data_IF_735859129316
#
_entry.id   IF_735859129316
#
_cell.length_a   1.000
_cell.length_b   1.000
_cell.length_c   1.000
_cell.angle_alpha   90.00
_cell.angle_beta   90.00
_cell.angle_gamma   90.00
#
_symmetry.space_group_name_H-M   'P 1'
#
loop_
_entity.id
_entity.type
_entity.pdbx_description
1 polymer ?
#
# COMPACT_ATOMS: atom_id res chain seq x y z
N UNK A 1 -10.09 7.87 -63.10
CA UNK A 1 -11.19 8.20 -62.60
C UNK A 1 -11.82 6.73 -62.42
N UNK A 2 -12.44 6.65 -61.49
CA UNK A 2 -13.61 6.21 -60.66
C UNK A 2 -13.64 7.44 -59.84
N UNK A 3 -14.85 8.27 -59.29
CA UNK A 3 -16.18 8.84 -59.09
C UNK A 3 -15.52 9.02 -57.41
N UNK A 4 -15.51 10.60 -56.87
CA UNK A 4 -16.19 10.78 -55.65
C UNK A 4 -17.83 10.53 -55.09
N UNK A 5 -17.92 9.43 -54.44
CA UNK A 5 -19.06 9.63 -53.54
C UNK A 5 -19.60 10.65 -52.71
N UNK A 6 -20.23 11.69 -53.11
CA UNK A 6 -20.96 12.72 -52.15
C UNK A 6 -22.11 12.32 -51.32
N UNK A 7 -21.73 12.01 -49.66
CA UNK A 7 -22.56 12.34 -49.07
C UNK A 7 -23.34 13.53 -48.16
N UNK A 8 -24.06 13.88 -49.01
CA UNK A 8 -25.06 14.61 -48.23
C UNK A 8 -25.96 14.10 -47.17
N UNK A 9 -25.60 14.31 -46.06
CA UNK A 9 -26.50 14.44 -45.24
C UNK A 9 -27.24 15.43 -44.04
N UNK A 10 -28.38 15.57 -44.39
CA UNK A 10 -28.84 16.54 -43.89
C UNK A 10 -29.61 15.99 -42.60
N UNK A 11 -29.03 16.10 -41.50
CA UNK A 11 -29.24 15.73 -40.26
C UNK A 11 -31.03 16.73 -40.00
N UNK A 12 -31.73 16.11 -39.92
CA UNK A 12 -33.10 17.24 -39.13
C UNK A 12 -32.72 17.26 -37.58
N UNK A 13 -32.64 18.29 -37.14
CA UNK A 13 -32.54 18.81 -35.53
C UNK A 13 -34.25 18.50 -35.45
N UNK A 14 -34.37 16.95 -34.63
CA UNK A 14 -35.41 16.89 -34.28
C UNK A 14 -35.48 17.65 -32.82
N UNK A 15 -36.27 18.39 -32.20
CA UNK A 15 -36.77 19.36 -31.25
C UNK A 15 -37.18 18.29 -29.81
N UNK A 16 -35.83 17.68 -29.21
CA UNK A 16 -36.37 17.38 -27.83
C UNK A 16 -37.35 18.16 -26.82
N UNK A 17 -38.37 17.48 -26.85
CA UNK A 17 -39.33 17.82 -26.08
C UNK A 17 -38.94 18.54 -24.53
N UNK A 18 -39.23 18.89 -23.73
CA UNK A 18 -38.66 19.16 -22.14
C UNK A 18 -39.01 17.71 -21.36
N UNK A 19 -39.95 17.29 -21.73
CA UNK A 19 -40.19 15.69 -20.88
C UNK A 19 -38.71 14.57 -21.31
N UNK A 20 -38.60 14.71 -22.64
CA UNK A 20 -37.28 14.03 -22.65
C UNK A 20 -36.00 14.55 -22.50
N UNK A 21 -36.01 15.57 -22.53
CA UNK A 21 -34.54 15.98 -21.47
C UNK A 21 -34.59 16.24 -20.05
N UNK A 22 -35.76 16.01 -19.54
CA UNK A 22 -35.75 16.03 -18.15
C UNK A 22 -35.85 13.86 -17.92
N UNK A 23 -36.22 13.30 -18.83
CA UNK A 23 -36.09 11.88 -18.60
C UNK A 23 -34.20 11.40 -18.72
N UNK A 24 -33.82 11.75 -19.81
CA UNK A 24 -32.64 11.85 -20.42
C UNK A 24 -31.32 11.92 -19.01
N UNK A 25 -31.83 13.36 -18.27
CA UNK A 25 -31.20 14.06 -17.01
C UNK A 25 -31.01 12.71 -15.77
N UNK A 26 -32.30 12.31 -15.51
CA UNK A 26 -32.97 11.52 -15.00
C UNK A 26 -32.30 9.96 -14.71
N UNK A 27 -32.26 9.33 -16.32
CA UNK A 27 -31.23 8.33 -16.21
C UNK A 27 -30.12 8.43 -16.00
N UNK A 28 -29.49 9.79 -16.06
CA UNK A 28 -28.12 10.23 -16.28
C UNK A 28 -28.13 10.09 -14.59
N UNK A 29 -28.61 10.40 -14.15
CA UNK A 29 -28.15 10.50 -12.16
C UNK A 29 -28.40 9.58 -11.73
N UNK A 30 -29.27 8.43 -12.17
CA UNK A 30 -29.59 6.81 -12.11
C UNK A 30 -28.22 6.27 -12.38
N UNK A 31 -27.90 6.79 -13.53
CA UNK A 31 -26.29 5.56 -14.26
C UNK A 31 -25.12 6.39 -13.15
N UNK A 32 -24.96 7.47 -12.49
CA UNK A 32 -24.25 8.16 -12.07
C UNK A 32 -24.10 7.31 -10.82
N UNK A 33 -25.46 7.03 -10.14
CA UNK A 33 -25.54 6.79 -8.39
C UNK A 33 -25.51 5.14 -8.47
N UNK A 34 -25.92 4.40 -9.83
CA UNK A 34 -24.97 3.12 -9.57
C UNK A 34 -23.66 2.76 -10.10
N UNK A 35 -23.12 3.68 -10.40
CA UNK A 35 -21.29 3.62 -10.50
C UNK A 35 -20.64 4.19 -9.74
N UNK A 36 -21.56 4.87 -8.86
CA UNK A 36 -20.82 5.28 -7.19
C UNK A 36 -21.52 4.59 -6.22
N UNK A 37 -22.35 3.88 -6.69
CA UNK A 37 -22.78 2.24 -5.37
C UNK A 37 -21.59 1.28 -6.22
N UNK A 38 -21.32 1.13 -7.04
CA UNK A 38 -20.16 -0.26 -7.62
C UNK A 38 -19.17 0.26 -7.06
N UNK A 39 -18.78 1.19 -7.31
CA UNK A 39 -17.30 2.12 -6.85
C UNK A 39 -17.54 2.13 -5.17
N UNK A 40 -18.14 2.09 -4.29
CA UNK A 40 -18.34 1.73 -2.92
C UNK A 40 -17.95 0.31 -2.66
N UNK A 41 -18.92 -0.72 -3.43
CA UNK A 41 -18.89 -1.91 -3.33
C UNK A 41 -17.52 -2.88 -3.52
N UNK A 42 -17.33 -1.86 -4.32
CA UNK A 42 -15.54 -2.44 -4.54
C UNK A 42 -14.19 -2.10 -3.18
N UNK A 43 -14.95 -0.89 -3.13
CA UNK A 43 -13.58 -0.15 -1.75
C UNK A 43 -14.13 -1.21 -0.80
N UNK A 44 -15.49 -1.57 -0.58
CA UNK A 44 -15.58 -2.04 0.52
C UNK A 44 -14.68 -3.40 0.57
N UNK A 45 -15.69 -4.27 -0.89
CA UNK A 45 -14.45 -5.32 -0.79
C UNK A 45 -13.39 -5.59 -0.80
N UNK A 46 -12.38 -4.27 -1.42
CA UNK A 46 -10.90 -4.26 -1.54
C UNK A 46 -10.78 -4.45 0.12
N UNK A 47 -11.00 -3.09 0.98
CA UNK A 47 -10.90 -2.90 2.54
C UNK A 47 -10.80 -3.89 3.14
N UNK A 48 -11.93 -4.87 2.85
CA UNK A 48 -12.38 -6.66 3.45
C UNK A 48 -11.07 -7.37 3.38
N UNK A 49 -10.82 -7.80 2.01
CA UNK A 49 -9.76 -8.37 1.57
C UNK A 49 -8.40 -7.99 2.08
N UNK A 50 -8.12 -6.75 1.91
CA UNK A 50 -7.14 -6.19 3.05
C UNK A 50 -7.10 -6.47 4.45
N UNK A 51 -7.74 -6.14 5.05
CA UNK A 51 -8.11 -6.85 6.56
C UNK A 51 -7.58 -7.74 6.82
N UNK A 52 -8.72 -9.03 6.51
CA UNK A 52 -8.12 -10.02 5.91
C UNK A 52 -6.75 -10.97 5.87
N UNK A 53 -6.14 -10.61 4.85
CA UNK A 53 -4.70 -10.31 4.71
C UNK A 53 -3.59 -10.12 5.53
N UNK A 54 -4.19 -8.95 6.25
CA UNK A 54 -3.25 -8.64 7.58
C UNK A 54 -3.52 -9.36 8.96
N UNK A 55 -4.44 -9.88 9.24
CA UNK A 55 -4.71 -10.68 10.29
C UNK A 55 -4.22 -12.02 9.97
N UNK A 56 -4.00 -12.40 8.84
CA UNK A 56 -3.37 -13.45 8.72
C UNK A 56 -1.92 -13.45 8.68
N UNK A 57 -1.55 -12.29 8.16
CA UNK A 57 0.06 -12.36 8.52
C UNK A 57 0.30 -11.95 9.90
N UNK A 58 -0.46 -11.26 10.66
CA UNK A 58 -0.44 -10.92 12.15
C UNK A 58 -0.18 -12.33 12.76
N UNK A 59 -1.06 -13.26 12.77
CA UNK A 59 -1.76 -14.46 12.85
C UNK A 59 0.15 -14.89 12.95
N UNK A 60 0.59 -15.67 11.34
CA UNK A 60 1.71 -15.65 11.32
C UNK A 60 3.11 -15.42 12.19
N UNK A 61 3.08 -14.15 11.98
CA UNK A 61 3.96 -13.56 12.87
C UNK A 61 3.96 -14.00 14.17
N UNK A 62 2.48 -13.83 14.65
CA UNK A 62 2.88 -14.35 16.50
C UNK A 62 3.11 -15.30 16.97
N UNK A 63 2.55 -16.80 16.15
CA UNK A 63 3.18 -17.84 15.73
C UNK A 63 4.85 -18.42 15.42
N UNK A 64 5.31 -17.67 14.69
CA UNK A 64 6.47 -17.54 14.48
C UNK A 64 7.48 -17.51 15.66
N UNK A 65 7.32 -16.22 16.56
CA UNK A 65 7.11 -15.25 17.58
C UNK A 65 7.48 -16.62 18.54
N UNK A 66 6.37 -17.05 18.84
CA UNK A 66 5.82 -18.03 19.93
C UNK A 66 7.25 -18.98 19.54
N UNK A 67 7.06 -19.57 18.65
CA UNK A 67 7.93 -20.95 18.47
C UNK A 67 9.46 -20.66 18.53
N UNK A 68 9.82 -19.34 18.06
CA UNK A 68 11.09 -18.51 18.39
C UNK A 68 11.19 -18.71 19.82
N UNK A 69 10.10 -18.00 20.85
CA UNK A 69 10.60 -18.04 21.95
C UNK A 69 10.58 -19.92 22.76
N UNK A 70 9.67 -20.40 22.06
CA UNK A 70 9.63 -22.23 22.66
C UNK A 70 11.29 -22.71 22.09
N UNK A 71 11.46 -22.46 21.66
CA UNK A 71 13.49 -22.94 20.98
C UNK A 71 14.25 -22.20 21.87
N UNK A 72 14.07 -20.86 22.45
CA UNK A 72 15.22 -20.54 23.22
C UNK A 72 15.01 -21.01 24.27
N UNK A 73 13.87 -21.02 25.01
CA UNK A 73 13.51 -21.80 26.25
C UNK A 73 13.48 -22.83 26.78
N UNK A 74 13.53 -23.99 25.36
CA UNK A 74 13.84 -25.41 25.48
C UNK A 74 15.37 -25.35 25.59
N UNK A 75 15.88 -24.44 24.79
CA UNK A 75 17.78 -24.56 24.38
C UNK A 75 18.04 -24.17 26.04
N UNK A 76 17.39 -23.02 26.64
CA UNK A 76 17.90 -22.56 27.47
C UNK A 76 18.02 -23.78 28.71
N UNK A 77 16.77 -24.51 28.90
CA UNK A 77 16.51 -25.31 29.87
C UNK A 77 17.25 -27.02 30.00
N UNK A 78 17.34 -27.23 28.53
CA UNK A 78 18.51 -27.83 28.07
C UNK A 78 19.75 -28.11 28.57
N UNK A 79 20.37 -26.64 28.53
CA UNK A 79 21.69 -26.26 28.60
C UNK A 79 21.77 -26.26 30.35
N UNK A 80 20.77 -25.69 31.29
CA UNK A 80 20.75 -25.77 32.41
C UNK A 80 20.71 -27.41 32.81
N UNK A 81 19.60 -28.26 32.63
CA UNK A 81 19.96 -29.53 32.87
C UNK A 81 20.81 -30.51 32.26
N UNK A 82 21.71 -30.01 31.17
CA UNK A 82 22.82 -30.59 31.31
C UNK A 82 24.33 -30.59 32.18
N UNK A 83 24.26 -29.08 32.35
CA UNK A 83 25.26 -28.26 33.78
C UNK A 83 24.87 -28.77 34.92
N UNK A 84 23.82 -29.02 35.39
CA UNK A 84 23.21 -29.90 36.39
C UNK A 84 24.01 -31.20 36.56
N UNK A 85 23.36 -32.64 35.44
CA UNK A 85 23.96 -33.62 35.05
C UNK A 85 25.13 -33.80 35.37
N UNK A 86 26.06 -32.73 34.62
CA UNK A 86 27.78 -32.70 34.57
C UNK A 86 28.43 -32.08 35.77
N UNK A 87 27.35 -31.78 36.58
CA UNK A 87 27.94 -31.67 38.15
C UNK A 87 27.63 -32.92 39.24
N UNK A 88 26.52 -33.50 38.92
CA UNK A 88 26.36 -34.47 39.47
C UNK A 88 27.01 -35.80 39.21
N UNK A 89 27.34 -35.91 37.75
CA UNK A 89 28.94 -37.08 36.92
C UNK A 89 30.33 -36.48 37.93
N UNK A 90 30.72 -35.63 37.95
CA UNK A 90 31.53 -35.13 38.49
C UNK A 90 31.75 -35.05 40.11
N UNK A 91 30.16 -35.28 40.60
CA UNK A 91 30.24 -35.46 41.92
C UNK A 91 30.33 -37.02 42.13
N UNK A 92 29.76 -37.87 41.39
CA UNK A 92 30.03 -39.26 41.11
C UNK A 92 31.40 -39.94 41.22
N UNK A 93 32.20 -39.17 40.17
CA UNK A 93 33.30 -39.87 40.03
C UNK A 93 33.98 -39.87 40.91
N UNK A 94 33.91 -38.43 41.66
CA UNK A 94 35.12 -37.62 43.15
C UNK A 94 34.75 -38.85 44.07
N UNK A 95 33.52 -39.15 44.03
CA UNK A 95 33.00 -40.63 45.43
C UNK A 95 33.42 -41.77 45.17
N UNK A 96 33.60 -41.75 43.33
CA UNK A 96 33.97 -43.70 42.98
C UNK A 96 35.61 -43.68 43.12
N UNK A 97 36.47 -42.53 43.14
CA UNK A 97 37.64 -42.36 42.82
C UNK A 97 38.01 -42.71 45.03
N UNK A 98 37.86 -42.03 45.55
CA UNK A 98 37.48 -42.19 47.33
C UNK A 98 37.15 -43.72 47.68
N UNK A 99 36.22 -44.12 46.86
CA UNK A 99 35.62 -45.86 47.56
C UNK A 99 36.75 -46.88 46.91
N UNK A 100 37.63 -46.86 45.53
CA UNK A 100 38.36 -47.36 44.92
C UNK A 100 39.64 -46.90 45.64
N UNK A 101 39.92 -46.28 45.93
CA UNK A 101 41.29 -45.84 46.60
C UNK A 101 41.92 -46.98 48.16
N UNK A 102 40.37 -46.68 48.42
CA UNK A 102 39.95 -47.73 50.05
C UNK A 102 40.06 -49.04 49.56
N UNK A 103 39.69 -49.78 48.39
CA UNK A 103 39.97 -50.78 48.27
C UNK A 103 41.07 -51.53 47.73
N UNK A 104 41.69 -49.95 47.09
CA UNK A 104 43.14 -50.81 46.79
C UNK A 104 44.44 -50.90 48.08
N UNK A 105 43.69 -50.15 49.58
CA UNK A 105 44.42 -50.15 50.40
C UNK A 105 44.04 -51.48 51.17
N UNK A 106 43.21 -51.33 51.20
CA UNK A 106 42.92 -53.36 51.30
C UNK A 106 43.27 -54.44 51.23
N UNK A 107 43.12 -54.35 49.72
CA UNK A 107 43.82 -55.13 49.03
C UNK A 107 45.81 -55.47 49.30
N UNK A 108 46.38 -54.05 49.58
CA UNK A 108 47.69 -54.38 49.72
C UNK A 108 47.94 -54.67 50.97
N UNK A 109 47.28 -55.01 51.92
CA UNK A 109 46.79 -55.34 53.58
C UNK A 109 47.48 -57.12 53.52
N UNK A 110 46.68 -57.47 52.23
CA UNK A 110 46.43 -59.13 52.97
C UNK A 110 47.40 -59.71 51.95
N UNK A 111 48.74 -59.57 51.37
CA UNK A 111 49.50 -60.20 51.12
C UNK A 111 50.42 -60.77 51.83
N UNK A 112 51.13 -60.31 52.81
CA UNK A 112 51.42 -60.30 54.34
C UNK A 112 51.32 -61.52 55.06
N UNK A 113 51.51 -63.12 54.92
CA UNK A 113 51.51 -63.46 56.03
C UNK A 113 52.04 -65.32 55.72
N UNK A 114 53.12 -65.68 56.61
CA UNK A 114 53.98 -66.65 56.11
C UNK A 114 53.71 -67.30 56.97
N UNK A 115 53.83 -68.91 56.67
CA UNK A 115 53.59 -70.17 57.17
C UNK A 115 54.83 -71.16 57.24
N UNK A 116 55.76 -71.53 58.12
CA UNK A 116 56.70 -72.15 58.23
C UNK A 116 56.74 -73.97 58.66
N UNK A 117 57.31 -74.64 58.49
CA UNK A 117 57.10 -76.30 58.18
C UNK A 117 57.86 -76.50 59.63
N UNK A 118 57.49 -77.97 60.48
CA UNK A 118 58.03 -78.62 61.38
C UNK A 118 57.87 -80.37 60.68
N UNK A 119 59.43 -80.78 60.75
CA UNK A 119 60.63 -81.98 60.97
C UNK A 119 60.56 -82.47 62.11
N UNK A 120 60.59 -83.93 61.89
CA UNK A 120 61.72 -84.88 62.95
C UNK A 120 60.96 -86.21 62.17
N UNK A 121 61.73 -87.50 61.95
CA UNK A 121 62.86 -87.74 62.17
C UNK A 121 63.14 -89.23 62.80
N UNK A 122 63.95 -90.60 62.75
CA UNK A 122 63.82 -91.47 62.00
C UNK A 122 64.46 -92.50 63.16
N UNK A 123 63.88 -93.99 63.16
CA UNK A 123 65.06 -94.95 63.39
C UNK A 123 64.51 -96.55 63.56
N UNK A 124 64.82 -97.24 62.99
CA UNK A 124 65.73 -98.80 62.70
C UNK A 124 64.64 -100.01 63.95
N UNK A 125 64.40 -100.88 62.62
CA UNK A 125 64.21 -102.11 63.07
C UNK A 125 64.03 -103.29 64.11
N UNK A 126 63.64 -104.36 63.18
CA UNK A 126 63.37 -105.74 63.97
C UNK A 126 62.08 -106.40 64.80
N UNK A 127 60.69 -106.19 63.82
CA UNK A 127 59.63 -106.44 63.56
C UNK A 127 59.91 -107.37 62.31
N UNK A 128 60.97 -107.72 61.46
CA UNK A 128 61.03 -107.66 60.13
C UNK A 128 60.23 -108.58 59.19
N UNK A 129 59.54 -109.40 59.53
CA UNK A 129 58.42 -110.30 59.10
C UNK A 129 57.35 -109.83 59.08
N UNK A 130 56.44 -109.69 60.05
CA UNK A 130 55.56 -109.37 60.44
C UNK A 130 55.44 -107.97 60.40
N UNK A 131 56.36 -107.13 60.79
CA UNK A 131 56.12 -105.35 60.03
C UNK A 131 56.21 -105.66 58.63
N UNK A 132 57.71 -106.52 57.79
CA UNK A 132 57.30 -106.28 56.85
C UNK A 132 56.12 -107.01 55.75
N UNK A 133 55.56 -107.61 55.97
CA UNK A 133 54.33 -108.36 55.95
C UNK A 133 53.13 -106.97 55.87
N UNK A 134 53.26 -106.80 57.00
CA UNK A 134 52.16 -105.07 57.39
C UNK A 134 52.59 -104.01 56.67
N UNK A 135 54.10 -103.83 56.19
CA UNK A 135 54.64 -102.86 55.93
C UNK A 135 54.52 -102.98 54.05
N UNK A 136 54.50 -104.63 53.64
CA UNK A 136 54.07 -104.89 51.92
C UNK A 136 52.56 -104.55 52.07
N UNK A 137 51.35 -104.78 53.00
CA UNK A 137 49.96 -104.68 52.56
C UNK A 137 50.10 -103.20 52.80
N UNK A 138 50.60 -102.64 54.00
CA UNK A 138 50.50 -100.77 53.75
C UNK A 138 51.29 -100.45 52.63
N UNK A 139 52.46 -100.49 51.94
CA UNK A 139 52.74 -100.15 50.81
C UNK A 139 52.20 -100.64 49.68
N UNK A 140 51.69 -101.85 49.77
CA UNK A 140 50.46 -102.54 48.60
C UNK A 140 48.98 -100.75 48.96
N UNK A 141 48.66 -101.10 50.36
CA UNK A 141 47.47 -100.04 49.88
C UNK A 141 47.77 -98.71 49.63
N UNK A 142 49.39 -98.15 49.93
CA UNK A 142 49.58 -97.04 49.62
C UNK A 142 50.13 -96.93 48.03
N UNK A 143 50.15 -97.99 47.21
CA UNK A 143 49.97 -97.96 45.84
C UNK A 143 49.13 -98.21 45.11
N UNK A 144 47.97 -98.44 46.06
CA UNK A 144 46.25 -98.41 45.23
C UNK A 144 45.82 -97.32 45.66
N UNK A 145 46.69 -96.84 46.63
CA UNK A 145 45.90 -95.40 47.25
C UNK A 145 46.31 -94.19 46.07
N UNK A 146 47.89 -94.70 45.53
CA UNK A 146 48.53 -93.75 44.51
C UNK A 146 47.96 -93.89 43.26
N UNK A 147 47.71 -95.13 42.72
CA UNK A 147 46.87 -95.74 41.74
C UNK A 147 45.34 -94.70 41.88
N UNK A 148 44.76 -94.76 42.63
CA UNK A 148 43.34 -94.21 42.47
C UNK A 148 43.73 -92.87 42.61
N UNK A 149 44.64 -91.94 43.49
CA UNK A 149 44.99 -90.80 43.15
C UNK A 149 45.64 -90.36 41.62
N UNK A 150 46.35 -91.12 41.23
CA UNK A 150 46.89 -91.20 39.55
C UNK A 150 45.59 -91.31 38.79
N UNK A 151 44.71 -91.65 38.92
CA UNK A 151 42.99 -92.10 38.03
C UNK A 151 42.42 -90.69 38.00
N UNK A 152 42.35 -90.49 39.62
CA UNK A 152 41.04 -88.97 39.95
C UNK A 152 42.19 -87.84 39.41
N UNK A 153 43.44 -88.01 38.67
CA UNK A 153 43.96 -86.84 38.24
C UNK A 153 43.89 -86.53 36.76
N UNK A 154 43.77 -87.95 36.12
CA UNK A 154 43.70 -88.04 35.11
C UNK A 154 42.31 -87.71 34.54
N UNK A 155 41.42 -88.28 35.19
CA UNK A 155 40.22 -87.87 35.53
C UNK A 155 39.69 -86.43 35.04
N UNK A 156 40.31 -85.19 36.21
CA UNK A 156 39.95 -84.56 36.29
C UNK A 156 41.35 -83.24 35.17
N UNK A 157 42.03 -83.76 34.78
CA UNK A 157 43.00 -83.50 33.52
C UNK A 157 42.32 -83.29 32.41
N UNK A 158 41.36 -84.76 32.14
CA UNK A 158 40.60 -84.76 31.13
C UNK A 158 39.33 -83.58 30.81
N UNK A 159 38.92 -83.60 32.34
CA UNK A 159 37.44 -82.63 32.37
C UNK A 159 37.82 -81.21 32.18
N UNK A 160 38.96 -80.77 32.62
CA UNK A 160 39.77 -79.61 32.41
C UNK A 160 40.32 -79.26 30.81
N UNK A 161 40.60 -80.28 29.89
CA UNK A 161 40.63 -79.94 29.02
C UNK A 161 39.87 -80.09 27.75
N UNK A 162 38.78 -80.33 28.13
CA UNK A 162 37.20 -80.12 27.99
C UNK A 162 37.03 -78.94 27.95
N UNK A 163 36.86 -78.43 29.31
CA UNK A 163 36.93 -77.18 29.52
C UNK A 163 37.38 -76.30 28.96
N UNK A 164 38.86 -76.23 28.86
CA UNK A 164 39.34 -75.81 27.94
C UNK A 164 39.14 -75.13 26.63
N UNK A 165 38.55 -76.54 26.00
CA UNK A 165 38.05 -76.55 23.91
C UNK A 165 37.11 -75.59 24.23
N UNK A 166 35.96 -75.78 25.07
CA UNK A 166 34.82 -75.26 24.93
C UNK A 166 34.69 -73.55 25.30
N UNK A 167 35.99 -73.72 26.26
CA UNK A 167 35.78 -72.14 26.31
C UNK A 167 36.74 -71.32 25.26
N UNK A 168 37.72 -72.11 24.09
CA UNK A 168 38.23 -71.71 22.90
C UNK A 168 37.30 -71.67 22.15
N UNK A 169 36.32 -72.32 21.23
CA UNK A 169 35.06 -72.31 20.74
C UNK A 169 34.11 -71.56 21.23
N UNK A 170 34.07 -71.22 22.46
CA UNK A 170 33.15 -69.71 22.46
C UNK A 170 33.59 -68.41 22.71
N UNK A 171 35.04 -68.50 22.69
CA UNK A 171 35.87 -67.53 22.25
C UNK A 171 36.13 -66.90 21.03
N UNK A 172 36.06 -68.18 20.09
CA UNK A 172 36.15 -67.97 18.57
C UNK A 172 35.29 -67.38 18.18
N UNK A 173 33.80 -67.84 18.63
CA UNK A 173 32.16 -67.32 18.68
C UNK A 173 32.05 -65.79 18.71
N UNK A 174 32.44 -65.77 19.60
CA UNK A 174 32.27 -64.15 20.33
C UNK A 174 32.96 -63.48 19.41
N UNK A 175 34.58 -63.80 18.94
CA UNK A 175 35.34 -63.37 18.13
C UNK A 175 34.67 -62.55 16.80
N UNK A 176 34.23 -63.78 16.38
CA UNK A 176 33.69 -63.91 15.02
C UNK A 176 32.37 -62.75 14.75
N UNK A 177 31.27 -62.77 16.16
CA UNK A 177 30.21 -62.04 16.57
C UNK A 177 30.88 -60.29 16.29
N UNK A 178 31.72 -60.32 17.18
CA UNK A 178 32.36 -58.81 17.38
C UNK A 178 32.63 -58.58 15.83
N UNK A 179 33.33 -58.83 15.10
CA UNK A 179 34.13 -58.74 14.03
C UNK A 179 32.84 -58.20 13.04
N UNK A 180 31.94 -59.46 12.98
CA UNK A 180 30.63 -58.92 12.06
C UNK A 180 30.03 -57.72 12.86
N UNK A 181 29.48 -57.71 13.95
CA UNK A 181 29.00 -56.05 14.30
C UNK A 181 29.57 -54.80 14.34
N UNK A 182 30.89 -54.85 14.06
CA UNK A 182 32.06 -54.14 14.51
C UNK A 182 31.73 -53.52 12.68
N UNK A 183 31.93 -54.18 11.87
CA UNK A 183 31.72 -54.36 10.08
C UNK A 183 30.50 -53.69 10.04
N UNK A 184 29.01 -54.40 10.49
CA UNK A 184 27.87 -53.52 10.16
C UNK A 184 27.93 -52.30 11.02
N UNK A 185 28.55 -51.93 11.61
CA UNK A 185 28.30 -50.67 12.45
C UNK A 185 29.26 -49.54 11.54
N UNK A 186 30.15 -49.93 11.23
CA UNK A 186 30.89 -48.90 10.06
C UNK A 186 29.93 -48.52 8.71
N UNK A 187 29.67 -49.88 7.88
CA UNK A 187 28.83 -50.02 7.03
C UNK A 187 27.31 -48.75 7.46
N UNK A 188 26.98 -49.07 8.69
CA UNK A 188 25.29 -48.36 9.16
C UNK A 188 26.17 -46.95 9.19
N UNK A 189 26.83 -46.10 9.48
CA UNK A 189 27.94 -45.65 10.03
C UNK A 189 28.32 -43.87 8.39
N UNK A 190 28.70 -45.45 7.39
CA UNK A 190 29.06 -44.97 5.82
C UNK A 190 27.59 -44.96 5.49
N UNK A 191 26.36 -45.36 5.42
CA UNK A 191 25.44 -45.09 4.85
C UNK A 191 24.70 -43.90 5.44
N UNK A 192 24.52 -43.62 6.75
CA UNK A 192 23.79 -42.81 7.52
C UNK A 192 24.96 -41.43 7.11
N UNK A 193 26.31 -41.06 6.48
CA UNK A 193 26.48 -39.64 6.61
C UNK A 193 26.20 -39.79 4.80
N UNK A 194 26.73 -40.69 4.06
CA UNK A 194 25.64 -40.49 2.60
C UNK A 194 24.61 -39.84 2.32
N UNK A 195 23.64 -40.69 3.64
CA UNK A 195 21.76 -39.98 3.57
C UNK A 195 22.33 -38.42 4.05
N UNK A 196 23.11 -38.29 4.95
CA UNK A 196 23.07 -36.59 5.31
C UNK A 196 23.65 -35.84 4.71
N UNK A 197 25.04 -36.10 3.54
CA UNK A 197 25.20 -35.58 2.56
C UNK A 197 24.30 -35.08 1.85
N UNK A 198 23.51 -35.95 1.35
CA UNK A 198 22.38 -36.04 0.00
C UNK A 198 21.20 -35.20 0.52
N UNK A 199 20.82 -35.45 1.68
CA UNK A 199 20.10 -34.26 2.44
C UNK A 199 20.53 -32.40 2.75
N UNK A 200 21.46 -32.82 3.15
CA UNK A 200 22.28 -31.71 3.29
C UNK A 200 21.93 -30.77 1.69
N UNK A 201 22.75 -31.65 0.67
CA UNK A 201 22.54 -30.51 -0.63
C UNK A 201 21.12 -30.24 -1.33
N UNK A 202 20.00 -31.21 -1.26
CA UNK A 202 19.19 -30.98 -1.71
C UNK A 202 18.45 -29.70 -0.97
N UNK A 203 18.60 -29.87 0.60
CA UNK A 203 18.31 -28.87 1.51
C UNK A 203 18.78 -27.36 0.96
N UNK A 204 19.73 -27.65 0.62
CA UNK A 204 20.68 -26.27 0.04
C UNK A 204 20.36 -25.89 -1.12
N UNK A 205 19.78 -26.87 -2.05
CA UNK A 205 19.82 -26.35 -3.84
C UNK A 205 18.28 -25.84 -3.54
N UNK A 206 16.80 -26.41 -2.57
CA UNK A 206 15.98 -25.80 -2.48
C UNK A 206 15.83 -24.77 -1.99
N UNK A 207 16.93 -24.12 -1.09
CA UNK A 207 16.68 -23.36 -0.60
C UNK A 207 17.06 -21.67 -1.27
N UNK A 208 18.37 -22.01 -1.82
CA UNK A 208 18.99 -21.11 -3.18
C UNK A 208 17.81 -21.02 -4.26
N UNK A 209 16.87 -21.86 -4.34
CA UNK A 209 15.93 -21.94 -4.88
C UNK A 209 14.70 -21.23 -5.00
N UNK A 210 14.20 -20.97 -3.64
CA UNK A 210 13.70 -20.20 -2.66
C UNK A 210 14.26 -18.95 -3.30
N UNK A 211 15.06 -18.47 -2.52
CA UNK A 211 15.86 -17.01 -2.50
C UNK A 211 15.48 -16.52 -3.87
N UNK A 212 16.02 -17.08 -5.10
CA UNK A 212 15.90 -16.81 -6.48
C UNK A 212 14.51 -16.50 -6.48
N UNK A 213 13.41 -16.90 -6.03
CA UNK A 213 11.73 -16.65 -6.53
C UNK A 213 11.58 -15.25 -5.41
N UNK A 214 11.75 -15.44 -4.36
CA UNK A 214 11.97 -14.03 -3.59
C UNK A 214 12.15 -12.66 -3.85
N UNK A 215 13.53 -13.27 -4.57
CA UNK A 215 14.10 -12.46 -4.74
C UNK A 215 13.88 -11.04 -6.09
N UNK A 216 13.20 -12.10 -7.57
CA UNK A 216 12.33 -11.78 -8.80
C UNK A 216 11.16 -10.88 -8.23
N UNK A 217 10.17 -11.98 -6.88
CA UNK A 217 9.20 -11.25 -6.29
C UNK A 217 9.30 -9.97 -5.81
N UNK A 218 10.46 -9.56 -5.24
CA UNK A 218 10.73 -8.21 -4.64
C UNK A 218 10.88 -7.15 -5.71
N UNK A 219 11.47 -7.69 -6.48
CA UNK A 219 12.03 -6.46 -7.90
C UNK A 219 10.74 -5.71 -8.67
N UNK A 220 9.82 -7.20 -9.01
CA UNK A 220 8.63 -7.29 -9.76
C UNK A 220 7.47 -6.11 -8.83
N UNK A 221 7.46 -6.05 -7.79
CA UNK A 221 7.09 -5.54 -6.48
C UNK A 221 7.29 -4.29 -6.49
N UNK A 222 8.98 -3.45 -6.46
CA UNK A 222 9.05 -2.76 -6.71
C UNK A 222 8.51 -1.65 -8.01
N UNK A 223 9.03 -2.55 -8.95
CA UNK A 223 8.90 -1.61 -10.57
C UNK A 223 6.86 -1.38 -10.52
N UNK A 224 6.26 -2.26 -10.04
CA UNK A 224 4.78 -2.06 -9.72
C UNK A 224 4.35 -0.92 -8.81
N UNK A 225 5.25 -0.29 -8.00
CA UNK A 225 5.10 0.33 -7.01
C UNK A 225 5.68 1.49 -7.40
N UNK A 226 6.59 1.94 -8.00
CA UNK A 226 7.64 3.22 -9.02
C UNK A 226 6.10 3.16 -9.86
N UNK A 227 5.94 2.25 -10.70
CA UNK A 227 4.12 2.42 -11.80
C UNK A 227 3.11 2.57 -10.91
N UNK A 228 2.57 2.18 -9.73
CA UNK A 228 1.81 3.39 -9.62
C UNK A 228 2.00 4.81 -8.74
N UNK A 229 3.09 4.78 -8.54
CA UNK A 229 3.48 6.41 -8.08
C UNK A 229 3.64 7.26 -9.59
N UNK A 230 4.07 6.70 -10.50
CA UNK A 230 4.03 7.64 -11.54
C UNK A 230 2.38 7.80 -12.04
N UNK A 231 2.03 6.34 -12.28
CA UNK A 231 -0.06 6.78 -12.45
C UNK A 231 -0.68 8.09 -11.80
N UNK A 232 -0.15 7.55 -10.46
CA UNK A 232 -1.27 8.75 -9.46
C UNK A 232 -0.60 9.68 -9.63
N UNK A 233 0.53 10.33 -9.94
CA UNK A 233 0.98 11.75 -10.31
C UNK A 233 0.53 12.08 -11.87
N UNK A 234 0.58 11.41 -12.65
CA UNK A 234 -0.21 12.09 -13.79
C UNK A 234 -2.05 11.98 -13.65
N UNK A 235 -2.56 11.66 -12.97
CA UNK A 235 -3.96 11.34 -12.76
C UNK A 235 -3.79 12.52 -11.65
N UNK A 236 -3.02 13.02 -10.52
CA UNK A 236 -3.40 14.29 -9.73
C UNK A 236 -3.30 15.47 -11.23
N UNK A 237 -1.97 15.49 -11.76
CA UNK A 237 -1.93 16.42 -12.94
C UNK A 237 -3.37 16.72 -13.39
N UNK A 238 -3.79 15.48 -14.09
CA UNK A 238 -5.26 15.85 -14.41
C UNK A 238 -6.54 16.03 -13.92
N UNK A 239 -6.48 15.66 -12.95
CA UNK A 239 -7.40 16.19 -11.82
C UNK A 239 -7.41 18.09 -11.70
N UNK A 240 -6.15 18.42 -11.54
CA UNK A 240 -5.60 19.46 -11.02
C UNK A 240 -6.37 20.65 -12.34
N UNK A 241 -5.41 20.02 -13.72
CA UNK A 241 -6.28 20.71 -14.75
C UNK A 241 -7.75 20.57 -15.00
N UNK A 242 -8.37 19.66 -14.10
CA UNK A 242 -10.20 19.53 -14.72
C UNK A 242 -10.31 20.59 -13.98
N UNK A 243 -9.97 21.15 -12.79
CA UNK A 243 -10.48 21.95 -11.94
C UNK A 243 -10.17 23.83 -12.42
N UNK A 244 -9.07 23.67 -13.00
CA UNK A 244 -8.17 24.84 -13.66
C UNK A 244 -9.23 25.14 -14.53
N UNK A 245 -9.25 24.04 -15.76
CA UNK A 245 -10.56 23.79 -16.64
C UNK A 245 -11.95 24.64 -16.18
N UNK A 246 -12.19 24.44 -15.20
CA UNK A 246 -14.26 24.54 -14.57
C UNK A 246 -13.92 25.57 -14.04
N UNK A 247 -13.17 26.14 -13.33
CA UNK A 247 -12.52 27.82 -13.00
C UNK A 247 -12.75 28.61 -14.24
N UNK A 248 -11.91 28.27 -15.25
CA UNK A 248 -11.95 29.20 -16.54
C UNK A 248 -13.51 28.85 -17.18
N UNK A 249 -14.23 28.10 -17.74
CA UNK A 249 -15.39 27.59 -18.07
C UNK A 249 -16.14 28.67 -17.59
N UNK A 250 -15.90 28.93 -15.61
CA UNK A 250 -17.26 29.59 -15.22
C UNK A 250 -17.30 30.95 -15.49
N UNK A 251 -15.59 31.36 -15.03
CA UNK A 251 -15.06 32.57 -15.77
C UNK A 251 -15.67 32.87 -16.98
N UNK A 252 -15.40 32.07 -18.27
CA UNK A 252 -15.73 32.07 -19.61
C UNK A 252 -17.37 32.61 -19.65
N UNK A 253 -17.97 31.96 -18.78
CA UNK A 253 -19.91 32.30 -19.16
C UNK A 253 -20.27 33.26 -18.53
N UNK A 254 -19.34 33.86 -17.44
CA UNK A 254 -19.46 34.91 -16.79
C UNK A 254 -19.68 36.09 -17.73
N UNK A 255 -18.06 35.95 -18.56
CA UNK A 255 -17.92 36.99 -19.35
C UNK A 255 -18.47 36.60 -20.51
N UNK A 256 -18.93 35.56 -21.23
CA UNK A 256 -20.65 35.56 -22.26
C UNK A 256 -21.73 36.16 -21.52
N UNK A 257 -22.12 36.19 -20.03
CA UNK A 257 -23.48 36.76 -19.95
C UNK A 257 -23.16 38.17 -20.01
N UNK A 258 -22.02 38.51 -19.49
CA UNK A 258 -21.44 40.08 -19.55
C UNK A 258 -21.65 41.03 -21.32
N UNK A 259 -21.16 40.09 -21.65
CA UNK A 259 -20.99 40.23 -23.50
C UNK A 259 -22.28 40.23 -24.42
N UNK A 260 -23.63 39.66 -23.37
CA UNK A 260 -24.84 39.76 -23.97
C UNK A 260 -24.68 41.14 -24.81
N UNK A 261 -24.26 41.67 -25.28
CA UNK A 261 -24.66 42.77 -26.51
C UNK A 261 -26.21 42.60 -27.17
N UNK A 262 -27.15 43.57 -26.78
CA UNK A 262 -28.20 43.49 -28.04
C UNK A 262 -27.81 44.48 -28.67
N UNK A 263 -27.90 44.27 -29.93
CA UNK A 263 -27.82 44.83 -31.00
C UNK A 263 -29.30 45.57 -31.85
N UNK A 264 -30.41 46.27 -31.35
CA UNK A 264 -31.33 45.92 -32.26
C UNK A 264 -31.41 47.47 -33.23
N UNK A 265 -31.78 47.45 -34.65
CA UNK A 265 -31.70 48.26 -35.89
C UNK A 265 -33.09 48.32 -35.77
N UNK A 266 -33.85 49.69 -34.99
CA UNK A 266 -35.53 50.35 -35.46
C UNK A 266 -35.11 51.10 -36.49
N UNK A 267 -35.92 50.64 -37.34
CA UNK A 267 -36.67 51.93 -38.72
C UNK A 267 -37.47 52.62 -37.70
N UNK A 268 -37.37 53.73 -37.90
CA UNK A 268 -38.28 55.07 -37.59
C UNK A 268 -38.04 55.99 -39.01
N UNK A 269 -39.69 56.37 -39.74
CA UNK A 269 -40.01 56.72 -41.05
C UNK A 269 -38.49 56.14 -41.65
N UNK A 270 -37.95 57.34 -41.93
CA UNK A 270 -36.71 57.20 -42.99
C UNK A 270 -34.99 57.17 -42.76
N UNK A 271 -34.88 56.76 -40.92
CA UNK A 271 -33.87 56.53 -40.27
C UNK A 271 -33.96 55.28 -39.93
N UNK A 272 -33.22 54.55 -39.88
CA UNK A 272 -32.08 53.40 -39.15
C UNK A 272 -31.72 53.62 -38.22
N UNK A 273 -32.22 53.70 -36.55
CA UNK A 273 -31.83 53.42 -35.44
C UNK A 273 -30.55 52.00 -35.05
N UNK A 274 -29.21 52.41 -35.13
CA UNK A 274 -29.36 51.02 -34.55
C UNK A 274 -28.69 51.39 -32.97
N UNK A 275 -29.50 50.99 -32.06
CA UNK A 275 -29.67 50.70 -30.24
C UNK A 275 -28.85 49.68 -30.13
N UNK A 276 -27.92 50.06 -29.10
CA UNK A 276 -27.02 49.52 -28.36
C UNK A 276 -27.67 49.45 -26.70
N UNK A 277 -27.85 48.11 -26.57
CA UNK A 277 -28.05 47.91 -25.39
C UNK A 277 -27.00 47.56 -24.73
N UNK A 278 -26.08 48.75 -23.97
CA UNK A 278 -24.85 48.44 -23.56
C UNK A 278 -24.79 48.06 -21.70
N UNK A 279 -24.63 47.52 -21.13
CA UNK A 279 -25.36 47.37 -19.47
C UNK A 279 -24.17 48.55 -18.95
N UNK A 280 -24.71 49.47 -18.15
CA UNK A 280 -23.89 50.12 -17.91
C UNK A 280 -23.29 50.43 -16.21
N UNK A 281 -22.53 49.13 -16.23
CA UNK A 281 -21.22 48.84 -15.05
C UNK A 281 -20.02 49.23 -15.43
N UNK A 282 -19.84 49.79 -14.00
CA UNK A 282 -18.21 50.45 -14.68
C UNK A 282 -17.23 49.67 -15.27
N UNK A 283 -17.29 48.35 -14.95
CA UNK A 283 -16.23 47.42 -15.94
C UNK A 283 -16.37 47.51 -17.31
N UNK A 284 -17.30 47.35 -17.94
CA UNK A 284 -17.87 47.65 -19.13
C UNK A 284 -17.96 48.90 -20.17
N UNK A 285 -18.15 49.82 -19.75
CA UNK A 285 -17.79 51.41 -20.09
C UNK A 285 -16.70 51.78 -20.96
N UNK A 286 -15.40 51.02 -20.82
CA UNK A 286 -14.62 51.12 -21.55
C UNK A 286 -14.88 50.82 -23.29
N UNK A 287 -15.76 49.70 -23.46
CA UNK A 287 -15.59 49.11 -24.63
C UNK A 287 -17.36 50.29 -25.10
N UNK A 288 -17.52 51.29 -25.21
CA UNK A 288 -18.67 51.90 -25.80
C UNK A 288 -17.79 52.39 -26.87
N UNK A 289 -16.22 52.97 -26.23
CA UNK A 289 -15.76 53.37 -27.65
C UNK A 289 -15.24 52.94 -28.89
N UNK A 290 -15.48 51.57 -29.18
CA UNK A 290 -15.85 50.77 -30.28
C UNK A 290 -17.21 51.44 -31.33
N UNK A 291 -18.05 51.79 -30.39
CA UNK A 291 -19.50 52.38 -31.08
C UNK A 291 -19.48 53.69 -31.38
N UNK A 292 -18.54 54.20 -31.27
CA UNK A 292 -18.89 55.93 -31.51
C UNK A 292 -18.24 56.73 -33.05
N UNK A 293 -17.51 55.35 -33.41
CA UNK A 293 -17.35 55.79 -34.87
C UNK A 293 -18.83 55.64 -35.48
N UNK A 294 -18.71 56.27 -36.65
CA UNK A 294 -20.02 56.88 -37.53
C UNK A 294 -21.00 56.90 -37.16
N UNK A 295 -21.34 57.15 -35.86
CA UNK A 295 -22.53 57.90 -34.89
C UNK A 295 -23.05 59.32 -35.35
N UNK A 296 -24.28 58.88 -36.10
CA UNK A 296 -24.94 60.84 -36.24
C UNK A 296 -25.37 61.38 -35.12
N UNK A 297 -25.97 60.89 -34.00
CA UNK A 297 -27.01 60.88 -33.18
C UNK A 297 -26.55 60.06 -31.82
N UNK A 298 -26.66 60.55 -30.76
CA UNK A 298 -26.44 59.99 -29.33
C UNK A 298 -27.89 60.20 -28.63
N UNK A 299 -28.22 59.07 -28.09
CA UNK A 299 -29.33 59.50 -27.43
C UNK A 299 -28.94 59.02 -25.70
N UNK A 300 -28.86 59.32 -24.79
CA UNK A 300 -28.73 59.55 -23.56
C UNK A 300 -29.71 59.17 -22.24
N UNK A 301 -30.18 57.87 -21.86
CA UNK A 301 -31.42 57.96 -21.11
C UNK A 301 -31.00 58.00 -19.62
N UNK A 302 -31.77 59.14 -18.76
CA UNK A 302 -31.75 59.03 -17.32
C UNK A 302 -33.10 58.47 -16.88
N UNK A 303 -32.65 57.62 -16.00
CA UNK A 303 -33.63 57.20 -14.68
C UNK A 303 -33.70 58.93 -13.78
N UNK A 304 -34.82 59.62 -14.01
CA UNK A 304 -35.34 60.54 -13.28
C UNK A 304 -35.35 60.03 -11.58
N UNK A 305 -36.17 59.03 -11.25
CA UNK A 305 -36.00 58.62 -9.62
C UNK A 305 -34.62 58.44 -9.19
N UNK A 306 -34.01 58.04 -9.94
CA UNK A 306 -32.74 57.65 -9.08
C UNK A 306 -31.79 59.37 -9.23
N UNK A 307 -32.24 60.16 -7.80
CA UNK A 307 -31.47 61.14 -7.46
C UNK A 307 -30.15 60.80 -7.10
N UNK A 308 -29.96 59.75 -6.40
CA UNK A 308 -28.61 59.63 -6.42
C UNK A 308 -26.99 59.53 -7.29
N UNK A 309 -27.76 58.60 -8.15
CA UNK A 309 -26.67 58.38 -9.41
C UNK A 309 -26.63 59.34 -10.79
N UNK A 310 -27.11 60.47 -10.37
CA UNK A 310 -27.52 61.14 -11.11
C UNK A 310 -26.34 62.24 -11.67
N UNK A 311 -25.39 62.54 -10.90
CA UNK A 311 -23.82 62.91 -10.54
C UNK A 311 -22.93 62.15 -11.43
N UNK A 312 -22.96 61.15 -11.50
CA UNK A 312 -22.49 60.07 -12.04
C UNK A 312 -22.75 59.93 -13.87
N UNK A 313 -24.40 60.11 -13.78
CA UNK A 313 -24.67 60.38 -14.99
C UNK A 313 -24.28 61.35 -15.74
N UNK A 314 -23.99 62.21 -15.31
CA UNK A 314 -23.29 63.54 -15.70
C UNK A 314 -21.96 62.83 -15.74
N UNK A 315 -20.96 63.00 -15.26
CA UNK A 315 -19.34 62.53 -15.19
C UNK A 315 -19.48 61.49 -16.43
N UNK A 316 -20.30 60.76 -16.79
CA UNK A 316 -20.27 59.60 -18.08
C UNK A 316 -20.61 60.35 -19.01
N UNK A 317 -21.74 61.15 -19.04
CA UNK A 317 -22.35 62.12 -20.20
C UNK A 317 -21.16 62.93 -20.63
N UNK A 318 -20.44 63.40 -19.85
CA UNK A 318 -19.66 64.57 -20.36
C UNK A 318 -17.65 63.66 -20.84
N UNK A 319 -17.79 62.80 -19.70
CA UNK A 319 -16.40 61.42 -20.65
C UNK A 319 -16.98 61.40 -21.78
N UNK A 320 -18.12 60.92 -22.10
CA UNK A 320 -18.20 60.56 -23.31
C UNK A 320 -18.32 61.77 -24.50
N UNK A 321 -19.34 62.57 -24.28
CA UNK A 321 -18.95 63.78 -25.20
C UNK A 321 -17.60 64.83 -25.30
N UNK A 322 -16.72 64.37 -24.62
CA UNK A 322 -15.46 64.54 -24.98
C UNK A 322 -14.29 63.86 -25.89
N UNK A 323 -14.90 62.57 -26.05
CA UNK A 323 -14.07 61.76 -27.37
C UNK A 323 -15.12 62.70 -28.90
N UNK A 324 -13.45 62.39 -29.30
CA UNK A 324 -13.65 63.45 -30.65
C UNK A 324 -14.90 62.45 -31.99
N UNK A 325 -14.99 61.10 -31.63
CA UNK A 325 -15.93 60.56 -32.42
C UNK A 325 -17.24 61.14 -32.64
N UNK A 326 -17.26 61.37 -31.27
CA UNK A 326 -19.07 61.80 -30.50
C UNK A 326 -18.94 63.64 -31.17
N UNK A 327 -18.10 64.43 -31.46
CA UNK A 327 -18.03 65.69 -31.48
C UNK A 327 -19.16 66.63 -32.34
N UNK A 328 -19.51 65.95 -33.76
CA UNK A 328 -20.36 66.25 -34.48
C UNK A 328 -21.63 65.03 -34.44
N UNK A 329 -21.92 64.12 -33.20
CA UNK A 329 -23.24 63.57 -32.81
C UNK A 329 -24.24 64.88 -32.59
N UNK A 330 -25.39 64.50 -32.62
CA UNK A 330 -26.81 65.39 -31.94
C UNK A 330 -26.82 64.27 -31.10
N UNK A 331 -27.10 65.32 -29.70
CA UNK A 331 -27.31 64.69 -28.24
C UNK A 331 -29.37 64.57 -28.07
N UNK A 332 -29.64 63.62 -27.99
CA UNK A 332 -31.31 63.39 -26.94
C UNK A 332 -31.19 62.70 -26.17
N UNK A 333 -31.60 63.85 -24.56
CA UNK A 333 -31.56 63.27 -23.32
C UNK A 333 -32.99 62.81 -23.12
N UNK A 334 -33.39 61.82 -22.97
CA UNK A 334 -34.33 60.84 -22.52
C UNK A 334 -34.12 61.09 -20.68
N UNK A 335 -35.03 62.01 -20.15
CA UNK A 335 -35.98 61.85 -18.71
C UNK A 335 -36.80 60.69 -18.64
N UNK A 336 -36.46 59.75 -18.15
CA UNK A 336 -37.35 58.60 -18.12
C UNK A 336 -37.78 58.27 -17.44
N UNK A 337 -38.69 57.57 -16.93
CA UNK A 337 -39.53 57.24 -15.86
C UNK A 337 -40.46 58.38 -14.76
N UNK A 338 -40.98 59.52 -15.51
CA UNK A 338 -41.76 60.70 -15.33
C UNK A 338 -42.95 60.31 -14.31
N UNK A 339 -43.57 58.68 -14.92
CA UNK A 339 -44.17 58.14 -13.85
C UNK A 339 -44.59 57.92 -12.38
N UNK A 340 -43.30 58.44 -12.11
CA UNK A 340 -42.62 58.00 -10.57
C UNK A 340 -42.76 58.95 -9.38
N UNK A 341 -43.39 59.24 -8.51
CA UNK A 341 -43.40 60.39 -7.65
C UNK A 341 -42.61 61.25 -7.06
N UNK A 342 -41.56 60.70 -7.20
CA UNK A 342 -39.96 61.38 -6.95
C UNK A 342 -39.39 61.85 -7.87
N UNK A 343 -39.59 61.54 -9.27
CA UNK A 343 -39.07 61.69 -10.63
C UNK A 343 -38.49 63.43 -10.70
N UNK A 344 -37.19 63.49 -11.17
CA UNK A 344 -36.48 64.56 -11.77
C UNK A 344 -37.34 65.48 -13.07
N UNK A 345 -37.77 66.10 -12.58
CA UNK A 345 -38.47 66.96 -14.02
C UNK A 345 -37.67 67.17 -15.10
N UNK A 346 -37.80 67.59 -15.98
CA UNK A 346 -36.64 67.69 -17.72
C UNK A 346 -35.59 68.41 -17.01
N UNK A 347 -36.20 69.99 -16.26
CA UNK A 347 -35.58 71.33 -15.62
C UNK A 347 -34.60 70.98 -14.54
N UNK A 348 -35.05 70.29 -14.25
CA UNK A 348 -34.35 69.57 -12.67
C UNK A 348 -32.84 68.97 -13.17
N UNK A 349 -33.56 67.71 -14.36
CA UNK A 349 -32.34 67.08 -14.87
C UNK A 349 -31.38 67.94 -15.91
N UNK A 350 -32.11 69.10 -16.39
CA UNK A 350 -31.00 69.69 -17.30
C UNK A 350 -30.17 70.46 -16.58
N UNK A 351 -30.79 70.74 -15.21
CA UNK A 351 -29.35 71.78 -14.11
C UNK A 351 -28.21 70.59 -13.91
N UNK A 352 -28.93 69.60 -13.47
CA UNK A 352 -28.01 68.52 -12.56
C UNK A 352 -26.88 67.49 -13.68
N UNK A 353 -27.01 67.59 -14.63
CA UNK A 353 -26.24 67.67 -15.84
C UNK A 353 -25.45 68.40 -16.74
N UNK A 354 -25.87 69.83 -16.25
CA UNK A 354 -24.83 70.86 -16.56
C UNK A 354 -25.42 71.29 -18.18
N UNK A 355 -26.26 70.61 -18.49
CA UNK A 355 -26.45 70.90 -20.46
C UNK A 355 -26.42 71.83 -20.47
N UNK A 356 -26.21 73.56 -19.81
CA UNK A 356 -26.17 74.79 -20.71
C UNK A 356 -24.94 74.91 -20.82
N UNK A 357 -23.97 74.17 -19.98
CA UNK A 357 -22.65 74.33 -20.65
C UNK A 357 -22.90 73.80 -22.15
N UNK A 358 -23.14 72.99 -23.01
CA UNK A 358 -22.94 72.37 -23.91
C UNK A 358 -23.48 73.32 -24.93
N UNK A 359 -23.10 74.75 -25.55
CA UNK A 359 -22.65 75.52 -26.11
C UNK A 359 -22.33 75.27 -27.78
N UNK A 360 -21.42 73.88 -28.27
CA UNK A 360 -21.01 74.03 -29.28
C UNK A 360 -21.60 72.20 -29.86
N UNK A 361 -22.95 71.81 -29.01
CA UNK A 361 -23.33 70.67 -29.23
C UNK A 361 -25.24 70.79 -29.50
N UNK A 362 -25.98 70.39 -30.38
CA UNK A 362 -26.91 70.49 -30.71
C UNK A 362 -27.87 69.73 -29.52
N UNK A 363 -28.64 69.73 -28.95
CA UNK A 363 -29.01 68.72 -27.74
C UNK A 363 -30.55 69.37 -27.44
N UNK A 364 -31.78 68.54 -26.56
CA UNK A 364 -32.88 68.23 -26.65
C UNK A 364 -33.36 67.02 -25.33
N UNK A 365 -33.94 67.74 -24.55
CA UNK A 365 -34.17 66.84 -23.62
C UNK A 365 -35.61 66.55 -23.24
N UNK A 366 -36.57 65.33 -23.59
CA UNK A 366 -37.16 65.24 -23.56
C UNK A 366 -37.98 64.00 -22.34
N UNK A 367 -38.75 64.53 -21.67
CA UNK A 367 -39.48 63.98 -20.61
C UNK A 367 -39.85 62.88 -21.14
N UNK A 368 -39.86 61.59 -20.75
CA UNK A 368 -40.15 60.29 -21.00
C UNK A 368 -40.95 59.10 -19.38
N UNK A 369 -41.74 58.06 -20.37
CA UNK A 369 -42.20 56.98 -19.65
C UNK A 369 -42.25 56.13 -20.74
N UNK A 370 -40.98 55.37 -20.54
CA UNK A 370 -40.91 53.98 -21.60
C UNK A 370 -41.88 53.17 -21.52
N UNK A 371 -42.46 52.51 -20.29
CA UNK A 371 -43.34 51.76 -20.46
C UNK A 371 -45.11 52.37 -20.52
N UNK A 372 -45.19 53.24 -20.62
CA UNK A 372 -46.35 53.88 -21.62
C UNK A 372 -46.08 53.87 -22.85
N UNK A 373 -44.70 54.46 -23.06
CA UNK A 373 -44.19 54.99 -24.58
C UNK A 373 -44.30 56.64 -24.45
N UNK A 374 -45.20 57.00 -23.74
CA UNK A 374 -45.28 58.66 -23.57
C UNK A 374 -43.82 59.50 -23.85
N UNK A 375 -44.06 60.37 -24.77
CA UNK A 375 -42.63 61.60 -24.85
C UNK A 375 -41.20 60.63 -25.46
N UNK A 376 -41.68 59.46 -26.05
CA UNK A 376 -40.85 58.97 -27.14
C UNK A 376 -40.55 59.18 -28.30
N UNK A 377 -41.49 59.08 -28.63
CA UNK A 377 -42.00 59.58 -29.92
C UNK A 377 -41.85 61.07 -30.66
N UNK A 378 -42.13 61.95 -29.77
CA UNK A 378 -41.61 63.45 -29.66
C UNK A 378 -40.11 63.78 -29.20
N UNK A 379 -39.73 62.97 -28.94
CA UNK A 379 -37.74 62.88 -28.55
C UNK A 379 -37.34 62.15 -30.02
N UNK A 380 -37.90 61.40 -30.63
CA UNK A 380 -37.53 61.03 -31.96
C UNK A 380 -37.59 61.61 -32.94
N UNK A 381 -38.58 62.07 -32.97
CA UNK A 381 -39.03 62.71 -34.08
C UNK A 381 -38.30 64.42 -34.10
N UNK A 382 -38.04 65.14 -33.03
CA UNK A 382 -36.86 65.86 -33.35
C UNK A 382 -35.81 65.15 -33.46
N UNK A 383 -35.28 64.41 -32.88
CA UNK A 383 -34.03 63.66 -33.51
C UNK A 383 -33.94 63.32 -35.00
N UNK A 384 -34.60 62.74 -35.54
CA UNK A 384 -34.88 62.70 -36.88
C UNK A 384 -34.78 63.82 -37.66
N UNK A 385 -35.78 65.16 -37.57
CA UNK A 385 -35.69 66.44 -38.08
C UNK A 385 -34.29 66.88 -37.88
N UNK A 386 -33.43 67.22 -36.57
CA UNK A 386 -32.04 67.63 -36.32
C UNK A 386 -31.19 66.51 -37.18
N UNK A 387 -31.13 64.97 -37.48
CA UNK A 387 -30.33 64.68 -38.68
C UNK A 387 -30.34 64.68 -39.77
N UNK A 388 -31.53 65.13 -40.22
CA UNK A 388 -31.99 65.32 -41.55
C UNK A 388 -31.48 66.89 -42.15
N UNK A 389 -31.80 67.74 -41.44
CA UNK A 389 -30.80 68.83 -41.60
C UNK A 389 -29.66 69.20 -41.60
N UNK A 390 -28.50 68.08 -41.19
CA UNK A 390 -27.41 68.21 -40.65
C UNK A 390 -26.52 67.70 -42.38
N UNK A 391 -27.00 67.14 -43.41
CA UNK A 391 -26.77 66.72 -44.85
C UNK A 391 -25.78 67.80 -45.49
#
# INVERSE_FOLDING_TARGET
>A
MPKKASKKGAGSKVSMTEEDRLLFLHQRAEAEQAIAKKKEEILTQFLKDKLQKEEKNTAVNLNKLTQQWRTVLRQTRTAELCRDNDADHQSFERHFDEKQSLVHKFTMAQLFCPTDKVQAGPVKDESTVLQSLCFNDKCRAQEDSIAALRLKLIASQKERDTAVQELRATKETQQTCQQTCQTQLVQARALDRKLLITLTIQSSAAAKKLQGIISTAILDYADLARFWQRYNKVLLERLCLAKEKDVLTWENQQLQALLRFNVETVEYKNISFTVWDVGGQDKIRPLWRHYFQNTQGLIFVVDSNDRERVNEAREELMRMLAEDELRDAVLLIFANKQDLPNAMNAAEITDKLGLHSLRHRNWYIQATCATSGDGLYEGLDWLANQLKNKK
#
